data_IF_716025958251
#
_entry.id   IF_716025958251
#
_cell.length_a   1.000
_cell.length_b   1.000
_cell.length_c   1.000
_cell.angle_alpha   90.00
_cell.angle_beta   90.00
_cell.angle_gamma   90.00
#
_symmetry.space_group_name_H-M   'P 1'
#
loop_
_entity.id
_entity.type
_entity.pdbx_description
1 polymer ?
#
# COMPACT_ATOMS: atom_id res chain seq x y z
N UNK A 1 -14.36 -61.70 17.71
CA UNK A 1 -13.16 -61.72 17.22
C UNK A 1 -12.76 -59.82 16.36
N UNK A 2 -13.26 -59.14 17.10
CA UNK A 2 -13.42 -57.59 16.27
C UNK A 2 -12.69 -56.53 16.93
N UNK A 3 -12.18 -56.59 17.81
CA UNK A 3 -10.69 -55.74 18.55
C UNK A 3 -9.63 -55.67 17.58
N UNK A 4 -9.14 -56.72 16.50
CA UNK A 4 -7.98 -56.45 15.93
C UNK A 4 -8.18 -55.85 14.72
N UNK A 5 -9.95 -55.51 13.88
CA UNK A 5 -10.27 -54.49 12.97
C UNK A 5 -9.86 -53.31 13.43
N UNK A 6 -10.53 -52.95 14.68
CA UNK A 6 -10.64 -51.46 15.31
C UNK A 6 -9.32 -50.78 15.47
N UNK A 7 -8.34 -52.07 16.36
CA UNK A 7 -7.10 -51.51 16.65
C UNK A 7 -6.19 -51.23 15.01
N UNK A 8 -6.39 -52.30 14.47
CA UNK A 8 -5.57 -51.89 13.05
C UNK A 8 -6.30 -50.89 12.27
N UNK A 9 -7.28 -50.19 12.47
CA UNK A 9 -7.68 -48.97 12.03
C UNK A 9 -7.13 -48.07 12.48
N UNK A 10 -6.97 -47.91 13.66
CA UNK A 10 -6.23 -47.05 14.26
C UNK A 10 -5.08 -46.96 13.81
N UNK A 11 -3.97 -47.96 14.08
CA UNK A 11 -2.97 -47.75 13.83
C UNK A 11 -2.79 -47.20 12.40
N UNK A 12 -3.51 -47.73 11.43
CA UNK A 12 -3.07 -47.08 10.19
C UNK A 12 -3.66 -45.82 9.82
N UNK A 13 -4.71 -44.84 10.55
CA UNK A 13 -5.07 -43.17 10.56
C UNK A 13 -3.78 -43.01 11.56
N UNK A 14 -3.77 -43.36 12.44
CA UNK A 14 -1.81 -42.88 13.19
C UNK A 14 -0.59 -42.85 11.83
N UNK A 15 -0.67 -43.54 11.10
CA UNK A 15 0.05 -43.75 10.17
C UNK A 15 0.15 -42.38 9.08
N UNK A 16 -1.04 -42.69 8.33
CA UNK A 16 -1.63 -41.51 7.49
C UNK A 16 -1.61 -40.40 8.02
N UNK A 17 -1.83 -40.05 9.43
CA UNK A 17 -1.73 -38.77 10.38
C UNK A 17 -0.02 -37.96 10.42
N UNK A 18 0.56 -38.94 10.46
CA UNK A 18 2.06 -38.81 10.55
C UNK A 18 2.72 -38.59 9.81
N UNK A 19 2.68 -39.21 8.03
CA UNK A 19 2.69 -39.25 6.77
C UNK A 19 2.13 -37.77 6.21
N UNK A 20 1.04 -37.51 6.52
CA UNK A 20 0.69 -36.10 6.27
C UNK A 20 1.23 -34.86 6.61
N UNK A 21 1.71 -35.26 7.96
CA UNK A 21 2.37 -33.99 9.02
C UNK A 21 4.09 -34.32 8.48
N UNK A 22 4.19 -35.15 8.09
CA UNK A 22 6.41 -35.18 8.17
C UNK A 22 5.99 -34.73 6.41
N UNK A 23 5.18 -34.79 5.79
CA UNK A 23 5.14 -34.34 4.29
C UNK A 23 4.60 -32.89 5.02
N UNK A 24 3.46 -32.26 5.22
CA UNK A 24 3.67 -31.06 5.68
C UNK A 24 5.00 -29.95 6.12
N UNK A 25 5.58 -31.06 7.07
CA UNK A 25 6.61 -30.10 7.78
C UNK A 25 7.75 -30.09 6.78
N UNK A 26 7.48 -31.52 5.85
CA UNK A 26 9.21 -31.30 4.90
C UNK A 26 8.84 -30.19 3.64
N UNK A 27 7.72 -29.86 3.39
CA UNK A 27 7.43 -28.66 2.87
C UNK A 27 7.26 -27.13 3.02
N UNK A 28 6.82 -27.12 4.32
CA UNK A 28 7.18 -26.17 5.58
C UNK A 28 9.03 -25.58 5.88
N UNK A 29 9.41 -26.58 5.64
CA UNK A 29 11.01 -26.90 5.22
C UNK A 29 11.74 -26.75 3.92
N UNK A 30 10.86 -26.69 2.69
CA UNK A 30 11.44 -26.12 1.30
C UNK A 30 10.74 -25.00 1.08
N UNK A 31 9.54 -24.14 2.03
CA UNK A 31 9.33 -23.19 1.76
C UNK A 31 10.36 -22.08 2.73
N UNK A 32 11.81 -21.87 1.96
CA UNK A 32 12.76 -21.10 2.05
C UNK A 32 12.09 -19.64 3.19
N UNK A 33 13.04 -19.76 4.06
CA UNK A 33 12.41 -18.28 4.48
C UNK A 33 12.90 -17.37 3.23
N UNK A 34 11.84 -16.40 2.43
CA UNK A 34 11.74 -15.64 1.63
C UNK A 34 12.37 -14.34 2.00
N UNK A 35 13.97 -14.92 1.51
CA UNK A 35 14.90 -14.59 1.82
C UNK A 35 15.07 -12.77 0.91
N UNK A 36 14.41 -11.91 1.26
CA UNK A 36 13.67 -10.65 0.26
C UNK A 36 14.54 -11.09 -1.25
N UNK A 37 13.84 -12.04 -2.15
CA UNK A 37 14.32 -11.49 -3.45
C UNK A 37 13.80 -10.82 -4.10
N UNK A 38 14.60 -9.72 -4.46
CA UNK A 38 14.46 -8.49 -4.91
C UNK A 38 14.13 -9.22 -6.40
N UNK A 39 12.97 -9.12 -6.59
CA UNK A 39 11.68 -9.70 -7.41
C UNK A 39 11.11 -8.48 -7.94
N UNK A 40 12.48 -7.57 -8.38
CA UNK A 40 12.45 -6.30 -9.83
C UNK A 40 12.23 -7.40 -10.85
N UNK A 41 10.86 -7.41 -11.57
CA UNK A 41 10.04 -7.29 -12.33
C UNK A 41 11.20 -7.24 -13.75
N UNK A 42 11.23 -7.94 -14.70
CA UNK A 42 12.14 -7.76 -15.56
C UNK A 42 11.84 -6.46 -16.20
N UNK A 43 10.95 -5.92 -16.53
CA UNK A 43 10.26 -4.98 -16.73
C UNK A 43 10.08 -3.33 -16.15
N UNK A 44 10.92 -3.50 -14.90
CA UNK A 44 11.21 -2.53 -14.02
C UNK A 44 12.72 -2.22 -14.64
N UNK A 45 13.41 -3.14 -15.46
CA UNK A 45 15.29 -2.85 -15.70
C UNK A 45 15.19 -1.59 -16.50
N UNK A 46 14.67 -1.41 -17.70
CA UNK A 46 14.00 -0.50 -18.18
C UNK A 46 13.76 0.99 -17.73
N UNK A 47 12.82 0.98 -16.67
CA UNK A 47 12.24 2.25 -16.27
C UNK A 47 13.56 2.91 -15.29
N UNK A 48 13.89 4.57 -15.75
CA UNK A 48 14.60 5.68 -15.15
C UNK A 48 13.96 5.60 -13.54
N UNK A 49 15.50 5.29 -13.18
CA UNK A 49 15.02 5.29 -11.18
C UNK A 49 15.13 6.93 -10.90
N UNK A 50 14.05 7.21 -10.24
CA UNK A 50 14.03 8.40 -9.58
C UNK A 50 15.08 8.84 -8.70
N UNK A 51 15.44 10.02 -8.72
CA UNK A 51 16.29 10.55 -7.65
C UNK A 51 15.77 10.05 -6.17
N UNK A 52 16.56 9.67 -5.40
CA UNK A 52 16.01 9.09 -4.23
C UNK A 52 15.98 10.23 -2.71
N UNK A 53 15.67 11.37 -3.42
CA UNK A 53 15.69 12.66 -2.35
C UNK A 53 14.30 13.05 -2.93
N UNK A 54 13.97 12.88 -4.04
CA UNK A 54 12.12 13.19 -4.45
C UNK A 54 11.44 13.20 -3.80
N UNK A 55 10.80 13.99 -3.95
CA UNK A 55 9.02 13.98 -3.00
C UNK A 55 8.33 13.23 -3.66
N UNK A 56 8.72 12.37 -4.84
CA UNK A 56 7.64 11.47 -5.94
C UNK A 56 8.44 10.31 -5.44
N UNK A 57 9.96 9.80 -4.87
CA UNK A 57 10.49 8.54 -4.11
C UNK A 57 9.79 8.79 -2.98
N UNK A 58 9.96 9.68 -1.99
CA UNK A 58 9.22 9.21 -0.92
C UNK A 58 7.81 9.26 -0.92
N UNK A 59 7.08 9.76 -1.36
CA UNK A 59 5.48 9.50 -1.69
C UNK A 59 4.82 8.12 -2.23
N UNK A 60 6.25 7.72 -3.04
CA UNK A 60 5.98 5.68 -3.29
C UNK A 60 6.34 5.30 -2.30
N UNK A 61 7.55 5.41 -1.43
CA UNK A 61 8.13 4.30 -0.33
C UNK A 61 6.62 4.66 0.47
N UNK A 62 6.28 5.62 0.68
CA UNK A 62 5.42 6.11 1.82
C UNK A 62 4.18 4.99 1.37
N UNK A 63 3.39 5.43 0.22
CA UNK A 63 2.69 4.17 -0.45
C UNK A 63 3.06 3.13 -0.01
N UNK A 64 3.58 2.26 -0.78
CA UNK A 64 4.15 0.66 -0.49
C UNK A 64 4.21 0.40 0.70
N UNK A 65 4.56 1.40 1.85
CA UNK A 65 4.55 0.97 2.93
C UNK A 65 3.07 1.14 3.64
N UNK A 66 2.04 1.78 3.41
CA UNK A 66 0.93 1.88 3.88
C UNK A 66 -0.07 0.68 3.00
N UNK A 67 0.43 -0.20 2.10
CA UNK A 67 -0.31 -1.25 1.34
C UNK A 67 -0.07 -2.33 1.26
N UNK A 68 1.28 -2.28 2.10
CA UNK A 68 2.41 -3.69 2.40
C UNK A 68 1.17 -4.55 3.22
N UNK A 69 0.86 -5.65 2.57
CA UNK A 69 0.08 -6.84 2.41
C UNK A 69 0.61 -7.91 4.06
N UNK A 70 1.54 -7.54 4.10
CA UNK A 70 2.20 -8.20 5.44
C UNK A 70 2.13 -7.49 6.62
N UNK A 71 2.12 -6.37 6.51
CA UNK A 71 1.57 -5.38 7.44
C UNK A 71 0.43 -5.27 8.13
N UNK A 72 -0.39 -5.56 7.63
CA UNK A 72 -2.11 -5.29 8.10
C UNK A 72 -2.25 -6.94 8.84
N UNK A 73 -3.50 -5.92 10.05
CA UNK A 73 -3.66 -7.11 10.99
C UNK A 73 -4.82 -8.14 10.58
N UNK A 74 -4.67 -9.51 10.41
CA UNK A 74 -5.38 -10.44 9.89
C UNK A 74 -6.64 -10.55 10.68
N UNK A 75 -7.01 -10.04 11.81
CA UNK A 75 -7.92 -10.09 12.92
C UNK A 75 -9.07 -9.14 12.71
N UNK A 76 -10.42 -9.26 12.82
CA UNK A 76 -11.67 -8.92 12.56
C UNK A 76 -12.24 -8.01 14.05
N UNK A 77 -11.08 -7.34 14.66
CA UNK A 77 -11.32 -6.00 15.68
C UNK A 77 -11.52 -4.94 14.98
N UNK A 78 -12.63 -4.15 15.98
CA UNK A 78 -12.84 -2.76 15.47
C UNK A 78 -11.40 -1.86 15.16
N UNK A 79 -11.00 -2.43 16.25
CA UNK A 79 -9.25 -1.66 15.62
C UNK A 79 -8.21 -1.82 14.93
N UNK A 80 -8.63 -3.26 14.68
CA UNK A 80 -8.00 -3.44 13.13
C UNK A 80 -8.86 -3.09 11.74
N UNK A 81 -9.70 -2.84 12.25
CA UNK A 81 -10.78 -2.40 11.04
C UNK A 81 -10.53 -0.85 10.47
N UNK A 82 -10.06 -0.29 11.81
CA UNK A 82 -9.89 1.62 11.91
C UNK A 82 -8.38 1.79 11.43
N UNK A 83 -7.62 0.53 11.76
CA UNK A 83 -6.43 0.99 11.43
C UNK A 83 -6.04 0.58 9.92
N UNK A 84 -6.86 -0.13 9.09
CA UNK A 84 -7.30 -0.40 7.58
C UNK A 84 -7.92 1.25 6.76
N UNK A 85 -8.42 1.33 7.39
CA UNK A 85 -9.09 2.84 7.21
C UNK A 85 -8.18 3.99 7.18
N UNK A 86 -7.42 3.63 8.07
CA UNK A 86 -6.78 5.32 8.48
C UNK A 86 -5.28 4.90 6.91
N UNK A 87 -4.98 3.85 7.57
CA UNK A 87 -4.05 3.51 6.17
C UNK A 87 -4.43 3.60 4.54
N UNK A 88 -5.69 3.43 4.61
CA UNK A 88 -6.17 3.63 3.07
C UNK A 88 -6.19 4.97 2.78
N UNK A 89 -6.86 5.76 3.46
CA UNK A 89 -6.93 7.21 3.42
C UNK A 89 -5.43 7.95 3.32
N UNK A 90 -4.78 7.48 4.46
CA UNK A 90 -3.05 7.76 3.86
C UNK A 90 -2.75 7.68 2.66
N UNK A 91 -2.63 6.39 2.05
CA UNK A 91 -2.68 5.53 0.31
C UNK A 91 -3.15 6.63 -0.56
N UNK A 92 -4.57 6.75 -0.18
CA UNK A 92 -5.28 7.52 -1.37
C UNK A 92 -4.78 9.07 -1.43
N UNK A 93 -3.96 9.72 -0.51
CA UNK A 93 -3.27 11.04 -0.18
C UNK A 93 -2.24 10.66 -0.89
N UNK A 94 -1.55 9.90 -1.14
CA UNK A 94 -0.11 9.73 -1.04
C UNK A 94 -0.31 9.25 -3.10
N UNK A 95 -1.20 8.63 -3.05
CA UNK A 95 -0.97 8.60 -4.78
C UNK A 95 -1.60 9.47 -5.53
N UNK A 96 -2.35 10.35 -4.74
CA UNK A 96 -3.05 11.72 -5.48
C UNK A 96 -1.57 12.60 -5.30
N UNK A 97 -0.61 12.57 -4.12
CA UNK A 97 0.85 13.43 -4.74
C UNK A 97 1.33 12.84 -5.71
N UNK A 98 1.56 11.36 -5.82
CA UNK A 98 1.74 10.86 -7.05
C UNK A 98 1.65 11.13 -8.45
N UNK A 99 0.00 11.52 -8.58
CA UNK A 99 -0.33 11.80 -9.38
C UNK A 99 0.08 13.50 -10.02
N UNK A 100 0.04 14.07 -9.32
CA UNK A 100 0.32 15.54 -9.25
C UNK A 100 1.74 15.91 -9.93
N UNK A 101 2.27 14.73 -9.47
CA UNK A 101 3.70 14.86 -9.14
C UNK A 101 4.50 14.32 -10.94
N UNK A 102 3.53 13.33 -11.45
CA UNK A 102 3.50 12.81 -12.66
C UNK A 102 3.16 13.65 -14.02
N UNK A 103 2.13 15.18 -13.43
CA UNK A 103 1.89 16.01 -14.10
C UNK A 103 0.51 15.65 -14.65
N UNK A 104 -0.36 14.39 -14.65
CA UNK A 104 -1.87 14.17 -14.10
C UNK A 104 -2.59 15.25 -13.66
N UNK A 105 -3.16 16.73 -13.71
CA UNK A 105 -3.67 17.34 -13.16
C UNK A 105 -5.20 17.10 -13.51
N UNK A 106 -5.86 16.20 -12.19
CA UNK A 106 -6.97 15.56 -12.20
C UNK A 106 -7.73 17.28 -11.59
N UNK A 107 -8.73 17.58 -12.59
CA UNK A 107 -8.92 19.05 -12.42
C UNK A 107 -9.54 18.96 -10.71
N UNK A 108 -8.91 20.71 -10.33
CA UNK A 108 -8.67 20.95 -8.60
C UNK A 108 -10.21 20.87 -8.41
N UNK A 109 -11.20 20.26 -9.17
CA UNK A 109 -13.14 20.64 -8.74
C UNK A 109 -13.11 19.56 -7.42
N UNK A 110 -12.66 18.35 -7.04
CA UNK A 110 -12.91 17.40 -6.30
C UNK A 110 -12.49 17.69 -5.13
N UNK A 111 -11.84 18.70 -4.40
CA UNK A 111 -10.99 19.23 -3.18
C UNK A 111 -11.81 19.47 -2.10
N UNK A 112 -12.86 19.89 -2.54
CA UNK A 112 -13.73 21.51 -1.58
C UNK A 112 -15.02 20.65 -1.34
N UNK A 113 -16.05 20.08 -0.73
CA UNK A 113 -17.23 19.62 -0.85
C UNK A 113 -18.46 20.68 -0.06
N UNK A 114 -17.64 21.89 0.06
CA UNK A 114 -17.91 23.31 0.50
C UNK A 114 -17.29 24.50 -0.11
N UNK A 115 -17.00 25.21 -1.44
CA UNK A 115 -16.58 26.27 -1.21
C UNK A 115 -17.76 26.96 -2.76
N UNK A 116 -18.12 28.27 -2.60
CA UNK A 116 -18.77 29.05 -3.45
C UNK A 116 -16.98 29.08 -4.31
N UNK A 117 -17.38 29.18 -5.48
CA UNK A 117 -16.83 29.96 -6.70
C UNK A 117 -16.13 31.05 -6.57
N UNK A 118 -14.79 31.24 -6.84
CA UNK A 118 -14.03 32.50 -6.74
C UNK A 118 -13.07 31.83 -7.65
N UNK A 119 -12.37 33.04 -9.22
CA UNK A 119 -12.46 32.37 -10.25
C UNK A 119 -10.68 32.65 -9.97
N UNK A 120 -10.26 31.89 -11.17
CA UNK A 120 -9.28 31.16 -11.29
C UNK A 120 -7.63 31.79 -11.35
N UNK A 121 -6.35 31.73 -11.03
CA UNK A 121 -5.45 31.55 -11.87
C UNK A 121 -4.26 33.29 -11.27
N UNK A 122 -3.59 32.52 -10.42
CA UNK A 122 -2.16 33.28 -10.22
C UNK A 122 -1.20 32.04 -10.81
N UNK A 123 -0.48 31.65 -12.18
CA UNK A 123 0.55 31.47 -12.53
C UNK A 123 1.74 32.37 -12.08
N UNK A 124 2.88 31.82 -11.55
CA UNK A 124 3.63 32.24 -10.46
C UNK A 124 4.59 33.28 -11.35
N UNK A 125 4.42 33.61 -12.70
CA UNK A 125 5.85 34.62 -13.59
C UNK A 125 4.92 35.57 -14.03
N UNK A 126 5.29 36.71 -13.52
CA UNK A 126 4.66 38.11 -14.10
C UNK A 126 4.55 39.77 -13.42
N UNK A 127 5.18 40.25 -13.56
CA UNK A 127 5.21 41.66 -13.09
C UNK A 127 4.73 42.66 -11.86
N UNK A 128 5.64 42.47 -11.34
CA UNK A 128 5.18 43.06 -9.79
C UNK A 128 4.87 45.05 -9.69
N UNK A 129 5.00 45.33 -11.32
CA UNK A 129 5.22 46.72 -11.08
C UNK A 129 3.42 47.70 -10.82
N UNK A 130 2.68 46.72 -10.43
CA UNK A 130 1.51 47.40 -10.34
C UNK A 130 0.70 47.61 -8.46
N UNK A 131 1.16 47.41 -7.41
CA UNK A 131 1.27 48.33 -6.22
C UNK A 131 0.62 49.93 -5.92
N UNK A 132 -0.28 50.27 -6.88
CA UNK A 132 -0.12 52.04 -7.08
C UNK A 132 -1.60 51.71 -6.51
N UNK A 133 -2.30 50.77 -6.03
CA UNK A 133 -4.04 50.55 -6.06
C UNK A 133 -4.35 50.16 -4.51
N UNK A 134 -3.54 50.82 -3.78
CA UNK A 134 -3.58 50.61 -2.13
C UNK A 134 -4.73 51.70 -1.73
N UNK A 135 -6.60 51.06 -1.60
CA UNK A 135 -6.74 52.13 -0.83
C UNK A 135 -6.93 51.81 0.69
N UNK A 136 -6.27 52.73 1.26
CA UNK A 136 -6.40 52.56 2.62
C UNK A 136 -7.35 53.19 3.19
N UNK A 137 -8.06 52.71 4.12
CA UNK A 137 -9.84 53.30 4.29
C UNK A 137 -8.73 53.60 6.05
N UNK A 138 -9.15 55.15 6.19
CA UNK A 138 -8.80 55.31 7.69
C UNK A 138 -9.56 54.89 9.32
#
# INVERSE_FOLDING_TARGET
MENNLLESLLDLEEEFYQEGFNLGAADGAQAEPDQGVSMAPVVCKEMVSFPPSTRLAKNIDTLLELVDPASLPMQNTEDAVNDVDERLKGAIVKAKLIQRALGEREDTADIRPDAKETPRSGDGTGSIEDISSLSIRH
#
